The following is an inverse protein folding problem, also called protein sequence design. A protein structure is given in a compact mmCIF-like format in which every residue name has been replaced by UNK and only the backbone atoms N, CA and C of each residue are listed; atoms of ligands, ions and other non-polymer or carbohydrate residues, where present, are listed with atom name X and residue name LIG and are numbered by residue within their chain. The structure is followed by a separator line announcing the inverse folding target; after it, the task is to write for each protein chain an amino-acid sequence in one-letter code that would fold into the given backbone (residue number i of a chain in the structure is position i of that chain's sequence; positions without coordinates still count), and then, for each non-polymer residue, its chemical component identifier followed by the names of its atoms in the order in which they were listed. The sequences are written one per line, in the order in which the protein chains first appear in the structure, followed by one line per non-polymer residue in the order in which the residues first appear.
data_IF_605603723459
#
_entry.id   IF_605603723459
#
_cell.length_a   1.000
_cell.length_b   1.000
_cell.length_c   1.000
_cell.angle_alpha   90.00
_cell.angle_beta   90.00
_cell.angle_gamma   90.00
#
_symmetry.space_group_name_H-M   'P 1'
#
loop_
_entity.id
_entity.type
_entity.pdbx_description
1 polymer ?
#
# COMPACT_ATOMS: atom_id res chain seq x y z
N UNK A 1 -18.57 4.42 22.17
CA UNK A 1 -18.44 5.67 21.81
C UNK A 1 -20.02 5.38 20.71
N UNK A 2 -20.73 6.43 21.12
CA UNK A 2 -22.07 6.99 20.35
C UNK A 2 -21.76 7.72 19.39
N UNK A 3 -22.56 7.69 18.44
CA UNK A 3 -22.33 8.75 17.20
C UNK A 3 -22.33 10.71 17.80
N UNK A 4 -22.78 10.68 18.74
CA UNK A 4 -22.99 12.02 19.34
C UNK A 4 -21.74 12.53 19.99
N UNK A 5 -20.99 11.70 20.38
CA UNK A 5 -19.73 11.46 20.98
C UNK A 5 -18.61 11.67 20.22
N UNK A 6 -18.21 10.73 19.06
CA UNK A 6 -17.48 11.09 18.37
C UNK A 6 -18.23 12.66 17.47
N UNK A 7 -18.96 12.65 17.04
CA UNK A 7 -19.07 14.38 15.93
C UNK A 7 -18.65 15.38 17.14
N UNK A 8 -18.39 15.06 18.76
CA UNK A 8 -17.46 16.15 20.02
C UNK A 8 -16.21 16.10 19.73
N UNK A 9 -15.55 14.83 19.21
CA UNK A 9 -14.28 14.59 19.10
C UNK A 9 -12.91 16.31 18.29
N UNK A 10 -12.28 16.34 18.63
CA UNK A 10 -11.64 16.92 18.11
C UNK A 10 -11.04 17.06 16.70
N UNK A 11 -11.18 17.81 15.56
CA UNK A 11 -11.11 17.69 14.10
C UNK A 11 -9.59 18.31 13.67
N UNK A 12 -8.86 17.24 12.84
CA UNK A 12 -7.04 18.07 12.33
C UNK A 12 -7.25 17.90 11.07
N UNK A 13 -7.41 18.79 10.24
CA UNK A 13 -7.61 19.20 8.73
C UNK A 13 -6.19 19.02 8.41
N UNK A 14 -4.75 18.84 8.81
CA UNK A 14 -3.47 19.16 8.41
C UNK A 14 -3.46 17.26 7.14
N UNK A 15 -2.44 17.27 6.76
CA UNK A 15 -2.39 16.48 5.81
C UNK A 15 -0.99 15.60 5.48
N UNK A 16 -0.37 16.13 6.92
CA UNK A 16 0.99 15.14 7.61
C UNK A 16 0.80 14.21 8.41
N UNK A 17 -0.37 13.56 8.85
CA UNK A 17 -0.56 12.38 9.40
C UNK A 17 0.40 11.37 8.96
N UNK A 18 0.62 10.23 9.64
CA UNK A 18 1.71 9.22 9.09
C UNK A 18 3.03 9.19 9.37
N UNK A 19 3.94 8.37 8.63
CA UNK A 19 5.44 8.10 8.71
C UNK A 19 5.72 9.33 7.51
N UNK A 20 6.57 10.67 7.91
CA UNK A 20 6.94 11.64 6.90
C UNK A 20 8.05 11.34 6.77
N UNK A 21 9.03 10.56 6.00
CA UNK A 21 10.30 10.34 5.90
C UNK A 21 11.04 11.21 5.33
N UNK A 22 12.37 11.59 6.03
CA UNK A 22 13.48 12.48 5.43
C UNK A 22 15.14 11.69 5.28
N UNK A 23 16.05 11.37 4.90
CA UNK A 23 17.36 10.67 5.43
C UNK A 23 17.99 11.27 6.65
N UNK A 24 17.50 12.75 6.89
CA UNK A 24 17.26 12.97 8.28
C UNK A 24 16.90 12.85 9.49
N UNK A 25 15.58 12.46 9.24
CA UNK A 25 14.68 11.94 10.49
C UNK A 25 13.40 11.34 9.75
N UNK A 26 12.61 10.57 10.32
CA UNK A 26 10.82 10.65 10.26
C UNK A 26 10.32 11.12 11.28
N UNK A 27 9.02 11.81 10.76
CA UNK A 27 8.38 12.43 11.49
C UNK A 27 7.61 11.22 11.89
N UNK A 28 6.89 10.76 12.87
CA UNK A 28 5.64 9.97 12.84
C UNK A 28 4.17 10.46 13.88
N UNK A 29 2.71 11.26 13.10
CA UNK A 29 1.99 11.82 13.55
C UNK A 29 0.83 10.83 13.45
N UNK A 30 -0.01 10.83 14.51
CA UNK A 30 -0.93 9.84 14.65
C UNK A 30 -2.15 10.95 15.14
N UNK A 31 -3.56 11.02 14.70
CA UNK A 31 -4.83 11.21 14.99
C UNK A 31 -5.40 10.44 15.98
N UNK A 32 -5.20 10.61 17.03
CA UNK A 32 -5.83 9.88 17.98
C UNK A 32 -6.02 10.79 19.55
N UNK A 33 -7.38 11.43 19.20
CA UNK A 33 -8.08 12.17 20.34
C UNK A 33 -8.56 11.52 21.26
N UNK A 34 -8.73 10.13 21.38
CA UNK A 34 -9.68 9.09 23.09
C UNK A 34 -8.05 8.44 23.79
N UNK A 35 -6.87 8.60 22.96
CA UNK A 35 -6.27 7.87 23.76
C UNK A 35 -5.32 8.45 24.83
N UNK A 36 -4.90 8.36 25.84
CA UNK A 36 -4.18 8.82 27.42
C UNK A 36 -2.75 8.87 27.13
N UNK A 37 -2.09 7.68 25.94
CA UNK A 37 -1.06 7.71 25.47
C UNK A 37 -0.03 7.10 24.39
N UNK A 38 0.49 7.31 23.75
CA UNK A 38 0.71 6.75 22.24
C UNK A 38 2.42 6.84 21.96
N UNK A 39 2.56 5.37 21.67
CA UNK A 39 4.04 5.35 21.13
C UNK A 39 4.11 4.36 19.97
N UNK A 40 5.24 4.74 19.64
CA UNK A 40 5.28 3.85 18.20
C UNK A 40 7.00 2.79 18.32
N UNK A 41 6.41 1.68 18.23
CA UNK A 41 7.08 0.89 18.12
C UNK A 41 7.95 0.11 16.85
N UNK A 42 9.27 0.29 16.86
CA UNK A 42 9.85 0.20 15.88
C UNK A 42 10.78 -1.71 15.14
N UNK A 43 10.71 -1.86 14.09
CA UNK A 43 11.13 -3.56 14.24
C UNK A 43 11.80 -3.45 12.98
N UNK A 44 12.56 -4.36 12.59
CA UNK A 44 13.52 -4.52 11.58
C UNK A 44 13.27 -5.30 10.26
N UNK A 45 11.45 -5.82 10.67
CA UNK A 45 10.95 -6.89 9.46
C UNK A 45 9.65 -6.65 9.65
N UNK A 46 8.48 -6.57 8.83
CA UNK A 46 7.81 -6.76 8.39
C UNK A 46 6.29 -7.71 9.37
N UNK A 47 7.08 -8.93 9.80
CA UNK A 47 6.77 -9.76 10.58
C UNK A 47 7.74 -10.13 11.61
N UNK A 48 7.14 -10.57 12.64
CA UNK A 48 7.90 -11.78 13.17
C UNK A 48 8.62 -12.75 12.96
N UNK A 49 8.05 -13.59 11.98
CA UNK A 49 8.31 -14.67 10.90
C UNK A 49 9.31 -14.78 10.17
N UNK A 50 9.75 -13.60 9.65
CA UNK A 50 10.53 -13.33 9.25
C UNK A 50 12.50 -13.52 9.59
N UNK A 51 13.22 -13.71 8.51
CA UNK A 51 14.53 -14.02 9.06
C UNK A 51 15.28 -12.76 9.20
N UNK A 52 15.64 -12.51 10.84
CA UNK A 52 15.93 -11.49 11.36
C UNK A 52 15.51 -10.28 11.88
N UNK A 53 14.36 -11.10 12.20
CA UNK A 53 13.16 -10.07 13.02
C UNK A 53 13.52 -9.90 14.37
N UNK A 54 13.62 -8.60 14.95
CA UNK A 54 13.82 -8.14 15.92
C UNK A 54 13.03 -6.77 16.16
N UNK A 55 12.99 -6.23 17.30
CA UNK A 55 12.52 -4.38 18.22
C UNK A 55 13.44 -3.97 17.98
N UNK A 56 13.25 -3.06 17.53
CA UNK A 56 14.76 -1.79 17.29
C UNK A 56 14.20 -0.68 18.59
N UNK A 57 13.09 -0.69 19.20
CA UNK A 57 13.06 0.40 20.02
C UNK A 57 11.38 1.15 20.50
N UNK A 58 11.04 1.68 21.44
CA UNK A 58 10.16 2.08 21.18
C UNK A 58 9.86 3.22 22.24
N UNK A 59 9.06 4.38 21.23
CA UNK A 59 9.56 6.17 21.33
C UNK A 59 8.00 6.42 21.76
N UNK A 60 7.79 7.35 22.61
CA UNK A 60 6.88 7.79 23.08
C UNK A 60 6.65 9.18 22.04
N UNK A 61 5.00 9.62 21.44
CA UNK A 61 4.98 10.79 21.09
C UNK A 61 4.64 12.06 21.91
N UNK A 62 4.22 13.23 21.61
CA UNK A 62 3.70 13.83 22.17
C UNK A 62 2.25 14.39 22.19
N UNK A 63 1.72 14.68 22.69
CA UNK A 63 0.38 15.28 22.68
C UNK A 63 1.00 17.09 21.74
N UNK A 64 0.31 16.97 20.45
CA UNK A 64 0.17 18.21 20.02
C UNK A 64 -1.23 18.97 20.78
N UNK A 65 -2.14 19.16 19.66
CA UNK A 65 -3.35 19.74 19.32
C UNK A 65 -4.29 18.89 18.34
N UNK A 66 -5.53 19.00 18.58
CA UNK A 66 -6.53 18.48 17.69
C UNK A 66 -6.76 17.12 17.70
N UNK A 67 -6.46 16.90 18.85
CA UNK A 67 -6.35 14.61 19.13
C UNK A 67 -5.53 14.27 18.29
N UNK A 68 -3.81 15.37 18.01
CA UNK A 68 -2.58 14.62 17.33
C UNK A 68 -1.71 14.30 18.08
N UNK A 69 -0.78 13.05 18.06
CA UNK A 69 0.43 12.81 18.85
C UNK A 69 1.53 12.80 17.68
N UNK A 70 2.45 13.05 17.97
CA UNK A 70 3.74 14.05 17.11
C UNK A 70 5.16 13.31 17.58
N UNK A 71 5.59 12.36 16.86
CA UNK A 71 7.31 12.29 17.70
C UNK A 71 8.25 12.96 16.35
N UNK A 72 9.24 13.72 15.93
CA UNK A 72 10.43 13.27 15.30
C UNK A 72 11.33 12.57 15.84
N UNK A 73 12.03 11.48 15.20
CA UNK A 73 12.89 10.63 15.11
C UNK A 73 14.21 10.76 14.68
N UNK A 74 15.48 11.15 14.86
CA UNK A 74 16.21 11.99 14.31
C UNK A 74 17.29 10.33 13.94
N UNK A 75 17.86 10.81 12.21
CA UNK A 75 18.33 9.30 12.11
C UNK A 75 17.16 9.29 10.23
N UNK A 76 18.52 8.16 9.79
CA UNK A 76 17.87 7.19 8.92
C UNK A 76 17.09 5.93 8.99
N UNK A 77 15.88 6.06 8.83
CA UNK A 77 14.67 5.02 9.53
C UNK A 77 13.96 4.71 8.05
N UNK A 78 14.61 4.69 6.99
CA UNK A 78 13.74 4.26 5.66
C UNK A 78 13.71 2.73 5.51
N UNK A 79 13.17 1.83 5.18
CA UNK A 79 12.98 1.00 5.29
C UNK A 79 12.59 -0.04 6.68
N UNK A 80 11.60 0.79 7.96
CA UNK A 80 11.68 0.52 9.28
C UNK A 80 10.29 -0.23 9.35
N UNK A 81 10.20 -1.02 9.49
CA UNK A 81 8.55 -1.10 10.09
C UNK A 81 8.49 -0.90 11.17
N UNK A 82 6.61 -1.00 11.47
CA UNK A 82 6.69 0.35 12.66
C UNK A 82 4.65 -0.35 13.14
N UNK A 83 4.68 -0.07 14.36
CA UNK A 83 3.27 0.27 14.97
C UNK A 83 3.50 1.07 15.89
N UNK A 84 1.87 1.80 16.31
CA UNK A 84 1.47 2.40 17.05
C UNK A 84 0.71 1.26 18.21
N UNK A 85 1.68 1.55 19.78
CA UNK A 85 0.46 1.32 20.90
C UNK A 85 -0.12 2.60 21.60
N UNK A 86 -0.94 2.12 21.63
CA UNK A 86 -1.87 3.49 21.97
C UNK A 86 -2.42 2.84 23.57
N UNK A 87 -2.78 3.41 24.81
CA UNK A 87 -3.26 3.65 26.00
C UNK A 87 -4.18 4.13 26.38
N UNK A 88 -5.62 4.27 26.36
CA UNK A 88 -6.58 4.38 26.59
C UNK A 88 -6.62 4.95 28.41
N UNK A 89 -7.57 5.72 28.80
CA UNK A 89 -7.71 6.64 29.81
C UNK A 89 -8.47 5.27 30.62
N UNK A 90 -9.23 4.51 30.37
CA UNK A 90 -10.57 3.30 30.59
C UNK A 90 -9.07 2.31 31.01
N UNK A 91 -8.09 2.36 30.80
CA UNK A 91 -6.56 1.10 31.41
C UNK A 91 -6.49 0.39 29.99
N UNK A 92 -7.12 0.23 29.00
CA UNK A 92 -6.87 -0.30 27.65
C UNK A 92 -6.42 -0.27 27.07
N UNK A 93 -5.50 -1.32 26.21
CA UNK A 93 -4.27 -1.00 25.21
C UNK A 93 -4.52 -1.65 24.26
N UNK A 94 -3.98 -1.27 22.78
CA UNK A 94 -4.13 -2.28 21.80
C UNK A 94 -3.26 -1.30 20.48
N UNK A 95 -2.34 -2.49 20.16
CA UNK A 95 -1.53 -2.28 18.65
C UNK A 95 -2.24 -1.73 17.77
N UNK A 96 -1.84 -1.06 16.73
CA UNK A 96 -2.41 -0.79 15.81
C UNK A 96 -1.68 -0.32 14.33
N UNK A 97 -1.66 -0.86 13.49
CA UNK A 97 -1.22 -0.40 11.77
C UNK A 97 -1.54 0.63 11.85
N UNK A 98 -0.52 1.56 11.12
CA UNK A 98 -0.90 3.27 10.99
C UNK A 98 -1.47 3.20 9.71
N UNK A 99 -3.21 4.21 10.01
CA UNK A 99 -4.27 3.97 8.85
C UNK A 99 -3.49 4.81 7.76
N UNK A 100 -2.36 5.75 7.93
CA UNK A 100 -2.07 6.61 6.82
C UNK A 100 -1.09 6.25 6.23
N UNK A 101 -0.20 4.62 6.51
CA UNK A 101 0.97 3.91 6.14
C UNK A 101 0.87 3.73 4.42
N UNK A 102 1.81 4.23 4.23
CA UNK A 102 2.30 4.53 1.92
C UNK A 102 2.54 2.80 1.78
N UNK A 103 3.37 2.34 2.45
CA UNK A 103 3.42 0.90 2.63
C UNK A 103 3.26 -0.45 3.76
N UNK A 104 3.58 -1.60 4.08
CA UNK A 104 2.94 -2.28 4.69
C UNK A 104 3.96 -3.51 4.48
N UNK A 105 4.49 -4.38 5.87
CA UNK A 105 5.08 -5.66 5.94
C UNK A 105 3.98 -6.73 4.89
N UNK A 106 4.18 -7.84 5.29
CA UNK A 106 3.56 -9.03 4.42
C UNK A 106 2.19 -9.48 5.09
N UNK A 107 1.24 -9.04 5.19
CA UNK A 107 -0.24 -9.70 5.22
C UNK A 107 -0.42 -8.34 6.07
N UNK A 108 0.23 -7.26 5.90
CA UNK A 108 -0.57 -5.87 6.61
C UNK A 108 0.06 -5.78 7.84
N UNK A 109 1.01 -6.52 8.15
CA UNK A 109 0.95 -6.74 9.95
C UNK A 109 1.38 -5.15 10.43
N UNK A 110 2.47 -4.85 9.94
CA UNK A 110 2.95 -3.89 10.09
C UNK A 110 3.61 -2.39 9.54
N UNK A 111 3.39 -0.86 9.82
CA UNK A 111 3.15 -0.15 8.47
C UNK A 111 4.95 -0.10 8.08
N UNK A 112 5.20 0.40 7.49
CA UNK A 112 7.17 0.62 6.60
C UNK A 112 6.90 2.03 6.65
N UNK A 113 8.30 2.75 7.09
CA UNK A 113 8.48 3.87 6.58
C UNK A 113 9.09 4.08 4.80
N UNK A 114 8.48 4.62 4.52
CA UNK A 114 9.08 4.89 2.93
C UNK A 114 9.46 5.87 2.52
N UNK A 115 10.69 6.06 1.71
CA UNK A 115 11.31 6.69 0.82
C UNK A 115 10.56 7.16 -0.14
N UNK A 116 9.27 7.62 -0.73
CA UNK A 116 8.77 8.19 -1.68
C UNK A 116 9.61 8.36 -3.02
N UNK A 117 10.12 9.49 -3.12
CA UNK A 117 10.75 9.23 -3.71
C UNK A 117 11.73 8.51 -4.74
N UNK A 118 12.56 7.48 -4.09
CA UNK A 118 12.64 6.51 -4.42
C UNK A 118 12.38 5.29 -4.80
N UNK A 119 11.03 5.61 -4.95
CA UNK A 119 9.81 4.45 -5.02
C UNK A 119 9.50 4.81 -6.55
N UNK A 120 9.71 5.60 -6.67
CA UNK A 120 8.98 6.18 -8.04
C UNK A 120 9.92 5.37 -9.10
N UNK A 121 9.32 4.61 -10.10
CA UNK A 121 9.85 4.64 -11.48
C UNK A 121 10.47 5.57 -11.91
N UNK A 122 12.28 4.97 -12.75
CA UNK A 122 12.32 5.82 -13.95
C UNK A 122 11.48 6.27 -14.96
N UNK A 123 11.68 7.61 -15.17
CA UNK A 123 10.77 8.29 -16.24
C UNK A 123 9.32 8.89 -15.36
N UNK A 124 9.31 8.31 -14.45
CA UNK A 124 7.43 8.92 -14.08
C UNK A 124 7.83 10.66 -13.18
N UNK A 125 9.28 11.02 -13.89
CA UNK A 125 8.49 12.67 -13.13
C UNK A 125 7.83 13.13 -14.61
N UNK A 126 8.75 12.44 -16.32
CA UNK A 126 8.18 12.94 -17.61
C UNK A 126 7.09 12.49 -17.85
N UNK A 127 6.31 11.34 -16.93
CA UNK A 127 4.86 10.55 -17.72
C UNK A 127 4.00 11.83 -17.59
N UNK A 128 3.24 11.77 -18.90
CA UNK A 128 1.78 12.78 -18.53
C UNK A 128 0.58 11.68 -19.33
N UNK A 129 -0.29 11.80 -18.02
CA UNK A 129 -1.51 11.31 -18.56
C UNK A 129 -2.00 11.76 -19.88
N UNK A 130 -2.48 10.96 -20.51
CA UNK A 130 -3.30 11.32 -21.94
C UNK A 130 -4.32 11.85 -21.93
N UNK A 131 -5.08 12.89 -22.40
CA UNK A 131 -6.30 13.43 -23.00
C UNK A 131 -6.93 13.21 -23.44
N UNK A 132 -8.24 12.53 -23.11
CA UNK A 132 -9.06 11.49 -23.90
C UNK A 132 -10.20 12.23 -23.93
N UNK A 133 -10.80 13.05 -25.16
CA UNK A 133 -12.13 13.30 -24.63
C UNK A 133 -13.16 12.42 -24.03
N UNK A 134 -14.25 12.53 -23.39
CA UNK A 134 -15.50 12.34 -22.81
C UNK A 134 -16.03 11.10 -23.57
N UNK A 135 -16.25 11.41 -24.54
CA UNK A 135 -17.02 10.60 -25.86
C UNK A 135 -16.09 9.63 -26.68
N UNK A 136 -14.90 9.89 -26.37
CA UNK A 136 -14.12 8.26 -26.60
C UNK A 136 -13.35 7.71 -25.65
N UNK A 137 -14.16 7.80 -24.48
CA UNK A 137 -13.47 6.90 -23.24
C UNK A 137 -14.02 5.30 -23.62
N UNK A 138 -13.00 4.45 -23.07
CA UNK A 138 -14.12 3.41 -23.10
C UNK A 138 -13.32 2.48 -21.72
N UNK A 139 -13.57 2.08 -20.98
CA UNK A 139 -13.19 1.01 -19.86
C UNK A 139 -13.47 -0.42 -19.52
N UNK A 140 -11.87 -1.01 -19.79
CA UNK A 140 -12.13 -2.38 -19.72
C UNK A 140 -11.46 -2.82 -17.98
N UNK A 141 -12.72 -3.35 -17.12
CA UNK A 141 -12.25 -3.81 -15.74
C UNK A 141 -11.90 -5.17 -15.73
N UNK A 142 -11.18 -5.12 -15.12
CA UNK A 142 -9.98 -6.92 -14.98
C UNK A 142 -9.26 -7.12 -13.62
N UNK A 143 -9.27 -8.29 -13.71
CA UNK A 143 -8.84 -9.06 -12.08
C UNK A 143 -7.27 -9.01 -12.49
N UNK A 144 -6.52 -9.03 -11.70
CA UNK A 144 -4.68 -9.09 -12.24
C UNK A 144 -4.41 -10.50 -12.49
N UNK A 145 -4.89 -11.44 -11.44
CA UNK A 145 -4.29 -12.36 -11.60
C UNK A 145 -5.18 -12.94 -13.35
N UNK A 146 -6.17 -12.92 -13.74
CA UNK A 146 -7.02 -13.31 -14.75
C UNK A 146 -6.27 -12.67 -15.78
N UNK A 147 -6.39 -11.70 -15.83
CA UNK A 147 -5.23 -11.11 -16.85
C UNK A 147 -4.55 -11.40 -18.26
N UNK A 148 -3.60 -12.35 -17.63
CA UNK A 148 -2.47 -13.05 -17.58
C UNK A 148 -2.14 -14.47 -17.09
N UNK A 149 -3.21 -15.34 -16.75
CA UNK A 149 -3.14 -16.11 -15.98
C UNK A 149 -2.82 -17.64 -16.99
N UNK A 150 -3.58 -17.25 -17.99
CA UNK A 150 -3.41 -18.63 -19.29
C UNK A 150 -1.84 -18.77 -19.93
N UNK A 151 -1.70 -20.21 -20.19
CA UNK A 151 -0.85 -20.23 -20.29
C UNK A 151 -0.41 -20.13 -21.89
N UNK A 152 -0.97 -19.73 -22.95
CA UNK A 152 -1.20 -19.52 -24.14
C UNK A 152 -1.27 -17.69 -24.08
N UNK A 153 -1.33 -17.14 -23.24
CA UNK A 153 -1.44 -15.44 -23.44
C UNK A 153 0.08 -14.90 -23.76
N UNK A 154 0.73 -15.48 -23.90
CA UNK A 154 2.41 -14.98 -24.26
C UNK A 154 3.42 -14.44 -23.34
N UNK A 155 2.70 -14.15 -22.13
CA UNK A 155 2.91 -13.71 -21.22
C UNK A 155 4.21 -14.68 -20.67
N UNK A 156 5.27 -14.40 -20.50
CA UNK A 156 6.24 -14.47 -19.38
C UNK A 156 6.54 -15.15 -18.38
N UNK A 157 6.26 -16.97 -18.22
CA UNK A 157 5.43 -17.78 -16.97
C UNK A 157 5.81 -17.42 -15.38
N UNK A 158 6.78 -16.52 -15.29
CA UNK A 158 7.11 -15.79 -14.03
C UNK A 158 5.94 -14.47 -13.87
N UNK A 159 5.62 -14.02 -14.94
CA UNK A 159 4.65 -13.08 -14.75
C UNK A 159 3.49 -13.19 -14.70
N UNK A 160 2.98 -14.13 -15.59
CA UNK A 160 1.68 -14.89 -15.31
C UNK A 160 0.88 -14.50 -14.25
N UNK A 161 -0.39 -13.93 -14.03
CA UNK A 161 -1.71 -13.87 -13.04
C UNK A 161 -0.60 -12.62 -11.70
N UNK A 162 0.39 -12.38 -12.61
CA UNK A 162 0.90 -10.46 -11.62
C UNK A 162 0.94 -9.84 -12.22
N UNK A 163 1.06 -8.93 -11.35
CA UNK A 163 1.07 -6.80 -11.86
C UNK A 163 2.29 -7.02 -13.34
N UNK A 164 3.72 -7.54 -13.02
CA UNK A 164 4.26 -7.55 -14.22
C UNK A 164 3.93 -8.50 -15.25
N UNK A 165 1.98 -8.97 -15.79
CA UNK A 165 1.46 -9.45 -16.59
C UNK A 165 1.61 -8.49 -17.44
N UNK A 166 0.94 -7.37 -16.67
CA UNK A 166 0.48 -5.61 -17.66
C UNK A 166 1.92 -5.14 -18.68
N UNK A 167 2.80 -5.71 -18.70
CA UNK A 167 4.68 -4.74 -19.34
C UNK A 167 4.28 -5.39 -20.61
N UNK A 168 4.40 -6.46 -20.44
CA UNK A 168 4.78 -7.01 -22.10
C UNK A 168 3.52 -6.38 -22.90
N UNK A 169 3.82 -5.69 -23.87
CA UNK A 169 2.30 -4.40 -25.05
C UNK A 169 2.40 -5.41 -26.33
N UNK A 170 3.18 -6.57 -26.66
CA UNK A 170 3.22 -7.02 -27.51
C UNK A 170 3.27 -8.54 -27.85
N UNK A 171 2.06 -9.20 -26.79
CA UNK A 171 1.59 -10.63 -26.40
C UNK A 171 0.72 -10.50 -27.72
N UNK A 172 0.97 -12.23 -27.96
CA UNK A 172 0.40 -12.78 -29.22
C UNK A 172 -0.23 -14.57 -28.61
N UNK A 173 -1.41 -14.96 -28.56
CA UNK A 173 -1.50 -16.22 -28.91
C UNK A 173 -0.84 -17.33 -29.17
N UNK A 174 0.59 -18.17 -28.05
CA UNK A 174 1.17 -19.00 -28.12
C UNK A 174 2.45 -18.46 -28.89
N UNK A 175 2.23 -17.12 -29.11
CA UNK A 175 3.43 -16.08 -29.67
C UNK A 175 3.23 -16.48 -31.39
N UNK A 176 2.42 -16.50 -31.78
CA UNK A 176 2.04 -16.59 -33.06
C UNK A 176 2.24 -15.54 -34.45
N UNK A 177 2.22 -13.95 -33.11
CA UNK A 177 2.64 -12.76 -34.23
C UNK A 177 1.50 -12.22 -34.69
N UNK A 178 0.29 -13.00 -34.78
CA UNK A 178 -1.00 -12.92 -35.23
C UNK A 178 -2.43 -12.35 -34.28
N UNK A 179 -2.63 -12.83 -33.32
CA UNK A 179 -3.65 -12.94 -32.69
C UNK A 179 -3.34 -12.23 -31.10
N UNK A 180 -3.56 -10.83 -30.88
CA UNK A 180 -3.15 -10.33 -30.10
C UNK A 180 -3.80 -10.22 -28.49
N UNK A 181 -2.77 -10.42 -27.80
CA UNK A 181 -3.67 -10.70 -26.27
C UNK A 181 -3.08 -9.82 -25.40
N UNK A 182 -3.44 -9.87 -23.68
CA UNK A 182 -3.33 -9.02 -23.13
C UNK A 182 -3.68 -7.46 -23.23
N UNK A 183 -2.57 -6.76 -22.97
CA UNK A 183 -2.58 -5.78 -23.38
C UNK A 183 -2.27 -5.14 -24.76
N UNK A 184 -1.67 -5.92 -25.53
CA UNK A 184 -1.71 -5.70 -26.88
C UNK A 184 -3.22 -5.93 -27.50
N UNK A 185 -4.04 -6.66 -27.18
CA UNK A 185 -5.38 -7.01 -27.39
C UNK A 185 -6.22 -5.61 -27.23
N UNK A 186 -6.23 -5.11 -25.66
CA UNK A 186 -7.31 -4.07 -25.08
C UNK A 186 -6.85 -2.89 -26.55
N UNK A 187 -5.46 -2.70 -26.77
CA UNK A 187 -4.79 -1.47 -27.72
C UNK A 187 -5.42 -1.77 -29.18
N UNK A 188 -5.65 -2.96 -29.67
CA UNK A 188 -6.08 -3.33 -31.00
C UNK A 188 -7.98 -2.99 -30.74
N UNK A 189 -8.36 -3.73 -29.42
CA UNK A 189 -9.58 -3.34 -29.60
C UNK A 189 -9.76 -1.46 -29.03
N UNK A 190 -9.45 -0.92 -29.32
CA UNK A 190 -8.95 1.21 -28.49
C UNK A 190 -9.79 1.09 -27.64
N UNK A 191 -9.39 -0.02 -26.59
CA UNK A 191 -9.43 0.36 -25.12
C UNK A 191 -8.70 1.76 -24.32
N UNK A 192 -9.20 2.58 -23.66
CA UNK A 192 -9.19 3.66 -23.47
C UNK A 192 -8.65 3.58 -21.99
N UNK A 193 -8.83 3.00 -21.03
CA UNK A 193 -9.00 2.90 -19.76
C UNK A 193 -8.70 1.77 -19.11
N UNK A 194 -7.85 1.21 -18.42
CA UNK A 194 -7.95 -0.10 -17.54
C UNK A 194 -8.34 0.26 -16.30
N UNK A 195 -8.87 -0.35 -15.76
CA UNK A 195 -9.65 -0.08 -14.45
C UNK A 195 -9.09 -1.87 -13.77
N UNK A 196 -8.19 -1.51 -12.62
CA UNK A 196 -8.38 -2.52 -12.13
C UNK A 196 -9.44 -3.07 -10.82
N UNK A 197 -9.74 -4.45 -10.79
CA UNK A 197 -10.67 -4.77 -9.83
C UNK A 197 -9.58 -4.13 -8.25
N UNK A 198 -9.93 -4.63 -6.86
CA UNK A 198 -9.27 -3.84 -5.91
C UNK A 198 -7.63 -4.59 -6.04
N UNK A 199 -6.98 -3.88 -5.75
CA UNK A 199 -5.64 -4.47 -5.85
C UNK A 199 -4.84 -4.01 -4.17
N UNK A 200 -5.63 -3.54 -3.68
CA UNK A 200 -5.57 -3.50 -1.64
C UNK A 200 -4.59 -5.00 -0.92
N UNK A 201 -4.44 -5.11 0.10
CA UNK A 201 -3.74 -5.90 0.38
C UNK A 201 -5.27 -6.82 0.93
N UNK A 202 -4.95 -8.08 0.57
CA UNK A 202 -6.30 -9.19 0.45
C UNK A 202 -6.39 -9.87 1.92
N UNK A 203 -7.14 -10.00 2.80
CA UNK A 203 -7.23 -10.84 3.91
C UNK A 203 -7.30 -12.44 3.66
N UNK A 204 -7.39 -12.82 2.64
CA UNK A 204 -7.85 -14.17 2.11
C UNK A 204 -6.22 -14.69 1.47
N UNK A 205 -5.68 -13.72 1.16
CA UNK A 205 -4.27 -14.27 0.79
C UNK A 205 -3.11 -13.90 1.88
N UNK A 206 -2.54 -14.75 2.20
CA UNK A 206 -1.08 -15.08 2.84
C UNK A 206 -0.11 -15.10 2.17
N UNK A 207 0.53 -13.81 2.05
CA UNK A 207 1.81 -13.55 1.04
C UNK A 207 3.07 -14.29 1.35
N UNK A 208 3.15 -14.92 2.75
CA UNK A 208 4.19 -15.43 3.26
C UNK A 208 3.98 -16.83 2.86
N UNK A 209 3.03 -17.29 1.90
CA UNK A 209 2.84 -19.27 1.89
C UNK A 209 3.08 -18.93 -0.01
N UNK A 210 3.65 -20.09 -0.54
CA UNK A 210 3.95 -19.96 -2.23
C UNK A 210 2.80 -19.87 -2.66
N UNK A 211 1.29 -20.73 -1.81
CA UNK A 211 0.14 -21.11 -2.49
C UNK A 211 -1.12 -19.71 -1.79
N UNK A 212 -0.17 -18.74 -0.86
CA UNK A 212 -1.01 -17.65 -0.47
C UNK A 212 -2.45 -17.47 -0.31
N UNK A 213 -3.79 -18.45 -1.18
CA UNK A 213 -5.00 -18.03 -1.15
C UNK A 213 -5.65 -17.75 -2.38
N UNK A 214 -6.61 -17.98 -2.43
CA UNK A 214 -7.54 -17.43 -3.46
C UNK A 214 -8.19 -15.57 -3.34
N UNK A 215 -7.28 -15.20 -4.61
CA UNK A 215 -7.72 -13.44 -4.46
C UNK A 215 -9.38 -13.53 -5.05
N UNK A 216 -10.38 -12.65 -4.87
CA UNK A 216 -11.42 -12.54 -5.03
C UNK A 216 -11.38 -11.74 -5.99
N UNK A 217 -11.03 -10.52 -6.24
CA UNK A 217 -10.25 -9.00 -6.49
C UNK A 217 -11.60 -8.12 -5.57
N UNK A 218 -11.28 -8.10 -4.63
CA UNK A 218 -11.65 -7.26 -3.96
C UNK A 218 -11.59 -7.53 -1.93
#
# INVERSE_FOLDING_TARGET
MNWQQACELPYYNGTDLGANYTPAATTFKLWAPTAAAVSVELFATGTDAEPGAHHLGTHHLAWERDGVWSLQLPGDWKNTYYLYHLQFHDGRTTDAVDPYARSTGANGQRAMVLDLDAAAPEGWAEDKRPVIPAHARSVWEVHVADFSADEHSGVPAAWRGKFMGFVPADTTLDGDGVHPTCLNYLKDLGISHVQLQPIFDYETVDETRPDGGYNWGY
#
